data_IF_105267890239
#
_entry.id   IF_105267890239
#
_cell.length_a   1.000
_cell.length_b   1.000
_cell.length_c   1.000
_cell.angle_alpha   90.00
_cell.angle_beta   90.00
_cell.angle_gamma   90.00
#
_symmetry.space_group_name_H-M   'P 1'
#
loop_
_entity.id
_entity.type
_entity.pdbx_description
1 polymer ?
#
# COMPACT_ATOMS: atom_id res chain seq x y z
N UNK A 1 17.52 19.23 8.50
CA UNK A 1 16.67 18.02 8.04
C UNK A 1 17.32 16.94 6.83
N UNK A 2 17.54 15.84 6.73
CA UNK A 2 18.31 15.22 5.59
C UNK A 2 17.18 14.44 4.53
N UNK A 3 16.96 15.01 3.39
CA UNK A 3 16.08 14.48 2.33
C UNK A 3 15.69 12.59 2.63
N UNK A 4 14.74 12.48 2.93
CA UNK A 4 14.26 11.11 3.28
C UNK A 4 14.22 10.55 1.88
N UNK A 5 14.91 10.10 1.23
CA UNK A 5 14.11 8.87 -0.35
C UNK A 5 13.33 8.37 -0.22
N UNK A 6 12.67 7.91 -0.84
CA UNK A 6 11.53 7.01 -1.51
C UNK A 6 11.57 5.78 -0.59
N UNK A 7 12.74 5.02 -1.13
CA UNK A 7 12.46 3.79 -0.46
C UNK A 7 13.14 3.78 0.69
N UNK A 8 14.31 4.73 1.27
CA UNK A 8 14.28 4.24 2.74
C UNK A 8 13.11 4.91 3.48
N UNK A 9 12.12 5.37 3.29
CA UNK A 9 10.71 5.74 3.75
C UNK A 9 9.66 4.41 3.53
N UNK A 10 9.90 3.98 2.66
CA UNK A 10 9.04 2.48 2.40
C UNK A 10 9.57 1.45 3.24
N UNK A 11 10.85 1.38 3.15
CA UNK A 11 11.03 0.09 4.13
C UNK A 11 11.23 1.04 5.53
N UNK A 12 10.66 1.71 6.27
CA UNK A 12 10.68 2.53 7.65
C UNK A 12 9.02 2.23 7.76
N UNK A 13 8.82 1.78 6.74
CA UNK A 13 6.98 1.69 7.00
C UNK A 13 6.73 0.10 7.11
N UNK A 14 7.56 -1.27 6.98
CA UNK A 14 7.27 -2.49 6.79
C UNK A 14 6.86 -2.54 8.60
N UNK A 15 5.34 -3.51 8.67
CA UNK A 15 5.39 -3.68 10.15
C UNK A 15 4.26 -2.74 10.61
N UNK A 16 4.49 -1.86 9.72
CA UNK A 16 3.56 -0.59 10.53
C UNK A 16 2.08 -0.32 9.47
N UNK A 17 0.78 -0.12 10.07
CA UNK A 17 -0.37 -0.23 9.57
C UNK A 17 0.08 1.28 8.64
N UNK A 18 -0.40 0.74 7.37
CA UNK A 18 -0.74 2.12 5.94
C UNK A 18 -1.96 2.12 5.37
N UNK A 19 -2.23 2.89 4.65
CA UNK A 19 -3.48 3.08 3.40
C UNK A 19 -2.56 3.56 2.32
N UNK A 20 -3.23 2.97 1.55
CA UNK A 20 -2.51 2.88 0.25
C UNK A 20 -4.00 3.26 -0.87
N UNK A 21 -3.68 4.48 -1.60
CA UNK A 21 -4.87 4.75 -2.53
C UNK A 21 -4.49 4.24 -3.74
N UNK A 22 -5.22 3.73 -4.71
CA UNK A 22 -5.35 3.54 -5.85
C UNK A 22 -5.32 4.93 -6.31
N UNK A 23 -4.79 4.94 -8.03
CA UNK A 23 -5.26 6.05 -8.82
C UNK A 23 -6.87 5.91 -9.04
N UNK A 24 -7.56 4.95 -9.08
CA UNK A 24 -8.93 4.63 -9.47
C UNK A 24 -9.58 4.94 -7.68
N UNK A 25 -9.14 5.68 -6.74
CA UNK A 25 -9.99 6.00 -5.70
C UNK A 25 -10.10 4.92 -4.65
N UNK A 26 -9.66 3.24 -4.93
CA UNK A 26 -10.09 2.21 -4.45
C UNK A 26 -8.87 2.40 -2.66
N UNK A 27 -9.09 2.14 -1.62
CA UNK A 27 -7.96 2.46 -0.93
C UNK A 27 -8.07 1.02 -0.05
N UNK A 28 -6.79 0.96 0.48
CA UNK A 28 -6.44 -0.04 1.24
C UNK A 28 -5.89 -0.09 2.38
N UNK A 29 -6.20 -0.50 3.31
CA UNK A 29 -5.33 -0.37 4.87
C UNK A 29 -5.10 -1.38 5.55
N UNK A 30 -4.38 -1.79 5.99
CA UNK A 30 -3.24 -3.09 6.13
C UNK A 30 -1.83 -2.54 6.79
N UNK A 31 -1.42 -4.11 7.09
CA UNK A 31 -0.25 -3.51 8.00
C UNK A 31 1.26 -3.86 6.58
N UNK A 32 2.02 -3.21 6.51
CA UNK A 32 2.79 -3.28 5.16
C UNK A 32 4.05 -4.63 5.15
N UNK A 33 2.93 -5.18 4.88
CA UNK A 33 4.72 -7.24 5.01
C UNK A 33 5.84 -6.60 4.43
N UNK A 34 5.88 -6.30 3.24
CA UNK A 34 6.99 -6.27 2.06
C UNK A 34 6.54 -5.53 1.19
N UNK A 35 7.75 -4.58 0.75
CA UNK A 35 7.87 -3.67 -0.76
C UNK A 35 8.95 -4.47 -1.45
N UNK A 36 8.83 -4.73 -2.78
CA UNK A 36 9.81 -4.99 -3.73
C UNK A 36 10.27 -3.61 -4.56
N UNK A 37 11.64 -4.27 -5.53
CA UNK A 37 12.56 -3.05 -6.29
C UNK A 37 11.44 -2.31 -7.31
N UNK A 38 10.31 -2.85 -7.51
CA UNK A 38 9.36 -1.92 -8.25
C UNK A 38 8.32 -1.23 -7.63
N UNK A 39 8.22 -1.24 -5.61
CA UNK A 39 6.69 -0.84 -5.63
C UNK A 39 5.73 -1.63 -5.15
N UNK A 40 6.25 -3.18 -5.77
CA UNK A 40 4.95 -3.97 -5.41
C UNK A 40 4.52 -4.13 -3.55
N UNK A 41 3.20 -4.23 -3.41
CA UNK A 41 3.24 -3.78 -1.73
C UNK A 41 2.50 -5.04 -1.36
N UNK A 42 3.09 -5.75 -0.62
CA UNK A 42 2.41 -6.61 0.44
C UNK A 42 1.76 -6.33 1.48
N UNK A 43 0.10 -6.77 1.74
CA UNK A 43 -0.27 -6.32 3.12
C UNK A 43 -0.85 -7.30 3.73
N UNK A 44 -1.10 -7.38 4.61
CA UNK A 44 -1.82 -8.24 6.13
C UNK A 44 -3.11 -8.10 6.63
N UNK A 45 -3.95 -8.26 6.98
CA UNK A 45 -4.90 -7.85 7.91
C UNK A 45 -5.84 -6.33 6.76
N UNK A 46 -5.95 -6.65 6.01
CA UNK A 46 -6.23 -5.82 4.77
C UNK A 46 -7.93 -5.24 5.02
N UNK A 47 -8.24 -4.64 4.88
CA UNK A 47 -9.60 -3.48 4.86
C UNK A 47 -9.75 -2.67 3.28
N UNK A 48 -10.61 -3.11 2.80
CA UNK A 48 -11.12 -2.61 1.42
C UNK A 48 -11.63 -1.28 1.91
N UNK A 49 -11.29 -0.26 1.53
CA UNK A 49 -12.24 1.20 1.60
C UNK A 49 -12.63 1.93 0.16
N UNK A 50 -13.98 2.09 -0.34
CA UNK A 50 -14.44 2.55 -1.51
C UNK A 50 -15.33 3.49 -0.59
N UNK A 51 -14.97 5.03 -1.74
CA UNK A 51 -15.65 6.62 -1.25
C UNK A 51 -15.86 6.49 0.27
N UNK A 52 -14.18 5.79 1.05
CA UNK A 52 -14.08 6.47 2.23
C UNK A 52 -15.07 5.39 3.57
N UNK A 53 -15.68 4.62 2.87
CA UNK A 53 -16.49 3.80 3.79
C UNK A 53 -15.84 2.27 3.30
N UNK A 54 -15.92 1.28 4.82
CA UNK A 54 -15.65 0.02 4.57
C UNK A 54 -16.40 -0.57 3.81
N UNK A 55 -15.74 -1.05 2.42
CA UNK A 55 -16.37 -2.12 1.54
C UNK A 55 -16.15 -3.50 1.78
N UNK A 56 -14.65 -4.20 3.00
CA UNK A 56 -14.80 -5.40 3.63
C UNK A 56 -13.36 -5.22 3.88
N UNK A 57 -13.25 -7.11 4.03
CA UNK A 57 -11.92 -7.12 4.88
C UNK A 57 -11.55 -8.62 3.52
N UNK A 58 -10.27 -8.15 3.00
CA UNK A 58 -9.54 -8.84 2.34
C UNK A 58 -8.67 -9.47 2.89
N UNK A 59 -8.16 -9.65 4.57
CA UNK A 59 -6.78 -10.42 4.71
C UNK A 59 -5.81 -9.98 4.04
N UNK A 60 -5.25 -10.99 3.83
CA UNK A 60 -3.97 -10.90 2.89
C UNK A 60 -3.82 -10.25 1.40
N UNK A 61 -3.06 -8.96 1.05
CA UNK A 61 -3.64 -8.54 -0.45
C UNK A 61 -2.05 -8.53 -0.76
N UNK A 62 -1.83 -8.46 -2.63
CA UNK A 62 -0.88 -7.57 -2.96
C UNK A 62 -1.59 -6.97 -3.73
N UNK A 63 -0.77 -5.48 -3.91
CA UNK A 63 -0.69 -4.68 -4.39
C UNK A 63 0.30 -4.43 -5.42
N UNK A 64 -0.16 -4.51 -6.81
CA UNK A 64 1.37 -4.53 -7.97
C UNK A 64 1.35 -3.29 -8.34
N UNK A 65 3.04 -2.74 -8.48
CA UNK A 65 3.06 -1.78 -9.15
C UNK A 65 2.81 -1.59 -10.87
N UNK A 66 1.86 -0.73 -11.60
CA UNK A 66 1.55 -0.87 -12.63
C UNK A 66 1.94 0.72 -12.87
N UNK A 67 2.66 0.55 -15.05
CA UNK A 67 3.39 1.78 -15.21
C UNK A 67 2.21 1.93 -16.53
N UNK A 68 1.25 2.92 -16.46
CA UNK A 68 0.62 3.58 -16.81
C UNK A 68 1.40 4.18 -18.42
N UNK A 69 2.41 3.76 -18.49
CA UNK A 69 2.31 4.08 -20.58
C UNK A 69 1.33 3.78 -21.25
N UNK A 70 0.91 4.18 -22.20
CA UNK A 70 -0.55 4.53 -23.34
C UNK A 70 1.26 4.16 -24.30
#
# INVERSE_FOLDING_TARGET
ILPLNPKPFLNGLTGKPVMVKLKWGMEYKGYLVSVDGYMNMQLANTEEYVDGALAGHLGEVLIRYVNDTL
#
